data_IF_710696419653
#
_entry.id   IF_710696419653
#
_cell.length_a   1.000
_cell.length_b   1.000
_cell.length_c   1.000
_cell.angle_alpha   90.00
_cell.angle_beta   90.00
_cell.angle_gamma   90.00
#
_symmetry.space_group_name_H-M   'P 1'
#
loop_
_entity.id
_entity.type
_entity.pdbx_description
1 polymer ?
#
# COMPACT_ATOMS: atom_id res chain seq x y z
N UNK A 1 18.59 -22.67 -5.73
CA UNK A 1 19.62 -22.77 -5.63
C UNK A 1 20.35 -21.71 -5.59
N UNK A 2 20.71 -20.80 -4.41
CA UNK A 2 21.32 -19.76 -4.26
C UNK A 2 21.94 -19.10 -2.99
N UNK A 3 21.39 -19.34 -2.08
CA UNK A 3 21.90 -18.73 -0.48
C UNK A 3 23.06 -19.50 -0.51
N UNK A 4 23.00 -21.21 -0.24
CA UNK A 4 24.30 -21.81 0.07
C UNK A 4 25.33 -21.84 -0.51
N UNK A 5 25.00 -21.24 -1.64
CA UNK A 5 26.66 -20.69 -2.59
C UNK A 5 27.48 -19.69 -1.98
N UNK A 6 26.98 -18.91 -1.40
CA UNK A 6 27.18 -16.94 -0.89
C UNK A 6 27.45 -17.37 0.27
N UNK A 7 27.15 -17.92 1.10
CA UNK A 7 27.36 -17.98 3.04
C UNK A 7 28.20 -18.45 2.69
N UNK A 8 29.51 -17.79 3.88
CA UNK A 8 30.34 -18.15 4.66
C UNK A 8 29.84 -19.63 5.75
N UNK A 9 31.00 -19.96 6.14
CA UNK A 9 30.85 -21.11 7.47
C UNK A 9 30.35 -20.54 8.79
N UNK A 10 30.61 -19.05 8.98
CA UNK A 10 30.59 -17.95 10.18
C UNK A 10 28.98 -17.00 9.65
N UNK A 11 28.40 -17.03 8.58
CA UNK A 11 27.77 -15.98 8.17
C UNK A 11 26.59 -15.48 9.19
N UNK A 12 25.92 -14.70 9.74
CA UNK A 12 24.87 -14.31 10.44
C UNK A 12 23.93 -14.15 9.55
N UNK A 13 22.74 -14.77 9.84
CA UNK A 13 21.57 -14.67 8.54
C UNK A 13 20.40 -14.21 9.02
N UNK A 14 20.37 -12.60 9.34
CA UNK A 14 19.17 -11.96 9.46
C UNK A 14 18.05 -12.17 8.81
N UNK A 15 16.35 -12.70 9.03
CA UNK A 15 15.53 -12.82 7.66
C UNK A 15 14.53 -11.51 8.60
N UNK A 16 14.05 -10.25 7.62
CA UNK A 16 13.18 -9.86 7.54
C UNK A 16 11.50 -10.28 6.76
N UNK A 17 10.27 -11.15 7.44
CA UNK A 17 8.97 -11.09 7.34
C UNK A 17 7.99 -10.65 7.08
N UNK A 18 6.98 -10.19 6.38
CA UNK A 18 6.04 -9.61 7.07
C UNK A 18 4.61 -11.10 6.10
N UNK A 19 4.23 -11.80 6.62
CA UNK A 19 3.30 -12.57 6.48
C UNK A 19 2.02 -12.24 5.65
N UNK A 20 1.74 -10.89 6.24
CA UNK A 20 0.32 -10.12 5.95
C UNK A 20 0.42 -9.09 4.67
N UNK A 21 2.02 -9.24 3.93
CA UNK A 21 2.06 -9.35 2.93
C UNK A 21 2.31 -10.22 1.50
N UNK A 22 0.93 -10.80 1.52
CA UNK A 22 1.48 -12.21 0.80
C UNK A 22 0.59 -11.91 -0.56
N UNK A 23 1.00 -10.95 -1.30
CA UNK A 23 0.43 -10.47 -2.37
C UNK A 23 -0.01 -11.10 -3.72
N UNK A 24 1.35 -12.40 -3.50
CA UNK A 24 1.34 -13.47 -4.55
C UNK A 24 0.27 -14.66 -4.47
N UNK A 25 -0.20 -14.69 -3.32
CA UNK A 25 -1.18 -16.11 -2.98
C UNK A 25 -0.36 -17.16 -2.95
N UNK A 26 0.53 -17.45 -2.54
CA UNK A 26 1.46 -18.80 -2.38
C UNK A 26 1.28 -18.93 -0.61
N UNK A 27 1.81 -20.13 -0.56
CA UNK A 27 1.58 -20.67 1.34
C UNK A 27 2.75 -19.91 1.80
N UNK A 28 2.50 -19.32 2.75
CA UNK A 28 4.01 -18.49 3.50
C UNK A 28 4.53 -19.31 3.75
N UNK A 29 6.03 -19.75 3.26
CA UNK A 29 6.53 -20.87 4.34
C UNK A 29 8.09 -19.80 4.04
N UNK A 30 9.08 -19.87 5.22
CA UNK A 30 9.99 -19.71 5.40
C UNK A 30 10.75 -21.14 5.44
N UNK A 31 11.86 -20.93 4.82
CA UNK A 31 12.78 -22.23 4.23
C UNK A 31 13.76 -22.64 5.32
N UNK A 32 13.08 -23.22 6.11
CA UNK A 32 13.84 -23.56 7.56
C UNK A 32 14.15 -24.68 7.36
N UNK A 33 14.34 -25.35 6.20
CA UNK A 33 15.78 -26.57 5.79
C UNK A 33 17.03 -26.06 5.35
N UNK A 34 17.27 -24.86 4.61
CA UNK A 34 18.02 -23.82 4.50
C UNK A 34 18.90 -23.67 6.05
N UNK A 35 18.04 -23.43 7.07
CA UNK A 35 18.55 -22.70 8.38
C UNK A 35 19.19 -24.18 9.12
N UNK A 36 19.03 -25.06 8.85
CA UNK A 36 19.05 -26.62 9.61
C UNK A 36 20.34 -26.29 10.68
N UNK A 37 20.30 -26.22 11.89
CA UNK A 37 20.82 -26.44 12.92
C UNK A 37 21.47 -24.77 13.48
N UNK A 38 21.06 -23.91 13.04
CA UNK A 38 20.90 -22.88 13.25
C UNK A 38 19.67 -22.27 14.14
N UNK A 39 19.82 -21.90 15.62
CA UNK A 39 18.67 -21.53 16.50
C UNK A 39 17.80 -20.56 16.09
N UNK A 40 16.82 -19.95 15.66
CA UNK A 40 16.02 -19.44 15.36
C UNK A 40 15.67 -18.42 16.52
N UNK A 41 15.81 -17.01 16.35
CA UNK A 41 15.86 -16.06 17.19
C UNK A 41 14.81 -15.70 17.02
N UNK A 42 13.45 -15.52 16.80
CA UNK A 42 12.25 -14.91 15.97
C UNK A 42 12.12 -13.66 16.96
N UNK A 43 11.83 -12.20 16.57
CA UNK A 43 11.60 -11.51 17.04
C UNK A 43 10.63 -10.27 15.96
N UNK A 44 9.18 -10.09 16.87
CA UNK A 44 8.03 -9.60 16.40
C UNK A 44 8.28 -8.24 16.59
N UNK A 45 8.10 -7.58 15.74
CA UNK A 45 8.23 -5.80 15.44
C UNK A 45 6.96 -5.71 15.72
N UNK A 46 5.81 -5.49 16.91
CA UNK A 46 4.48 -4.71 17.03
C UNK A 46 3.90 -3.91 16.44
N UNK A 47 5.16 -2.61 16.55
CA UNK A 47 4.49 -1.12 16.12
C UNK A 47 4.77 -0.28 14.60
N UNK A 48 3.50 0.08 14.10
CA UNK A 48 3.72 0.78 13.19
C UNK A 48 4.58 2.21 13.55
N UNK A 49 5.61 2.57 12.60
CA UNK A 49 6.52 3.91 12.69
C UNK A 49 6.34 4.90 11.53
N UNK A 50 5.88 3.93 10.82
CA UNK A 50 6.09 4.63 9.10
C UNK A 50 4.72 5.47 8.71
N UNK A 51 3.86 5.01 8.89
CA UNK A 51 2.40 6.06 8.54
C UNK A 51 2.21 7.16 9.73
N UNK A 52 1.53 8.21 9.08
CA UNK A 52 0.90 9.24 9.97
C UNK A 52 -0.12 8.18 11.48
N UNK A 53 -0.51 8.65 12.09
CA UNK A 53 -1.14 8.65 13.31
C UNK A 53 -2.43 8.03 12.93
N UNK A 54 -3.51 8.88 11.96
CA UNK A 54 -4.43 8.46 11.41
C UNK A 54 -4.72 7.50 10.55
N UNK A 55 -3.71 7.14 9.92
CA UNK A 55 -3.43 6.15 8.64
C UNK A 55 -2.98 4.91 9.27
N UNK A 56 -2.28 4.79 10.34
CA UNK A 56 -1.75 3.79 11.42
C UNK A 56 -3.33 3.37 12.09
N UNK A 57 -4.10 4.58 12.73
CA UNK A 57 -5.14 3.94 13.22
C UNK A 57 -6.44 3.20 12.30
N UNK A 58 -6.48 4.05 11.20
CA UNK A 58 -7.37 3.45 9.81
C UNK A 58 -6.91 2.05 9.93
N UNK A 59 -5.81 1.57 9.26
CA UNK A 59 -5.34 0.56 9.31
C UNK A 59 -5.22 -0.70 10.52
N UNK A 60 -5.49 -0.50 11.76
CA UNK A 60 -5.86 -1.36 12.67
C UNK A 60 -6.85 -1.60 13.26
N UNK A 61 -8.00 -0.57 12.58
CA UNK A 61 -9.20 -0.96 12.60
C UNK A 61 -10.15 -1.65 11.61
N UNK A 62 -9.56 -1.52 10.43
CA UNK A 62 -9.63 -2.33 9.43
C UNK A 62 -9.20 -3.37 9.15
N UNK A 63 -7.87 -3.96 9.92
CA UNK A 63 -6.88 -4.76 9.50
C UNK A 63 -6.45 -5.57 10.88
N UNK A 64 -7.00 -6.58 11.43
CA UNK A 64 -7.01 -7.58 12.47
C UNK A 64 -5.17 -7.93 12.37
N UNK A 65 -4.50 -8.28 11.41
CA UNK A 65 -3.42 -8.14 11.36
C UNK A 65 -2.14 -6.98 11.50
N UNK A 66 -2.75 -5.66 11.59
CA UNK A 66 -2.25 -4.49 11.29
C UNK A 66 -1.41 -4.29 12.43
N UNK A 67 0.17 -3.99 12.29
CA UNK A 67 1.00 -3.47 13.36
C UNK A 67 0.29 -2.39 14.32
N UNK A 68 0.13 -2.39 15.77
CA UNK A 68 -0.63 -1.39 16.25
C UNK A 68 0.17 0.08 16.16
N UNK A 69 -0.21 1.93 16.26
CA UNK A 69 0.56 2.54 16.39
C UNK A 69 1.42 2.43 17.25
N UNK A 70 3.00 3.17 17.23
CA UNK A 70 3.77 3.72 18.02
C UNK A 70 3.16 4.49 19.12
N UNK A 71 3.45 4.34 20.61
CA UNK A 71 3.35 5.41 21.55
C UNK A 71 2.85 7.12 21.02
N UNK A 72 4.59 7.33 20.23
CA UNK A 72 4.89 8.43 20.11
C UNK A 72 4.54 8.77 18.50
N UNK A 73 3.88 8.07 17.84
CA UNK A 73 4.01 8.53 16.00
C UNK A 73 2.81 9.94 16.09
N UNK A 74 3.75 10.25 15.33
CA UNK A 74 3.21 11.93 14.86
C UNK A 74 1.59 11.87 13.55
N UNK A 75 0.75 12.39 14.63
CA UNK A 75 -0.53 12.79 13.66
C UNK A 75 -0.38 13.92 12.28
N UNK A 76 -0.69 13.65 11.14
CA UNK A 76 -0.40 14.59 9.63
C UNK A 76 -1.29 15.52 9.91
N UNK A 77 -2.60 15.53 10.57
CA UNK A 77 -3.88 16.24 10.99
C UNK A 77 -4.55 15.49 9.26
N UNK A 78 -4.23 14.51 8.48
CA UNK A 78 -4.96 14.34 7.21
C UNK A 78 -5.42 13.33 7.19
N UNK A 79 -7.08 12.72 7.91
CA UNK A 79 -7.62 12.25 7.70
C UNK A 79 -7.81 10.78 6.75
N UNK A 80 -7.87 9.87 6.78
CA UNK A 80 -7.82 8.98 5.23
C UNK A 80 -9.41 9.16 4.93
N UNK A 81 -9.42 9.25 3.73
CA UNK A 81 -10.83 9.68 3.11
C UNK A 81 -11.44 8.61 2.15
N UNK A 82 -12.41 7.91 2.63
CA UNK A 82 -13.11 6.88 1.89
C UNK A 82 -14.15 7.04 1.37
N UNK A 83 -14.07 7.10 -0.16
CA UNK A 83 -14.59 7.09 -1.25
C UNK A 83 -15.24 5.81 -1.83
N UNK A 84 -16.44 6.17 -2.85
CA UNK A 84 -16.96 5.04 -2.85
C UNK A 84 -17.73 5.62 -4.04
N UNK A 85 -18.15 4.72 -5.42
CA UNK A 85 -18.41 5.13 -6.86
C UNK A 85 -19.15 3.56 -7.13
N UNK A 86 -19.84 4.10 -8.01
CA UNK A 86 -20.88 3.17 -8.79
C UNK A 86 -20.45 2.74 -10.38
N UNK A 87 -20.10 3.68 -11.16
CA UNK A 87 -19.80 3.83 -12.19
C UNK A 87 -18.21 4.75 -12.39
N UNK A 88 -17.24 4.64 -13.43
CA UNK A 88 -15.88 5.53 -13.69
C UNK A 88 -16.04 6.62 -13.80
N UNK A 89 -17.18 7.31 -13.94
CA UNK A 89 -17.21 8.60 -14.34
C UNK A 89 -17.54 9.48 -12.92
N UNK A 90 -18.73 8.72 -11.76
CA UNK A 90 -18.13 9.09 -10.30
C UNK A 90 -16.74 9.12 -9.78
N UNK A 91 -16.17 7.87 -10.07
CA UNK A 91 -14.42 8.11 -9.94
C UNK A 91 -14.21 9.17 -9.97
N UNK A 92 -13.82 9.30 -11.50
CA UNK A 92 -12.99 10.24 -11.90
C UNK A 92 -13.59 11.71 -11.32
N UNK A 93 -14.77 12.00 -11.34
CA UNK A 93 -15.03 13.13 -11.08
C UNK A 93 -13.96 13.38 -9.44
N UNK A 94 -14.53 11.98 -8.75
CA UNK A 94 -13.93 12.17 -6.87
C UNK A 94 -12.54 12.24 -7.11
N UNK A 95 -12.17 11.65 -7.99
CA UNK A 95 -10.30 11.89 -7.94
C UNK A 95 -9.42 13.03 -8.11
N UNK A 96 -10.50 13.57 -9.27
CA UNK A 96 -10.26 14.93 -9.91
C UNK A 96 -10.57 16.22 -8.66
N UNK A 97 -11.14 16.05 -7.90
CA UNK A 97 -11.68 16.77 -6.59
C UNK A 97 -10.12 16.70 -5.75
N UNK A 98 -10.29 15.20 -5.06
CA UNK A 98 -9.41 15.01 -4.47
C UNK A 98 -7.90 15.72 -4.68
N UNK A 99 -7.74 15.44 -5.95
CA UNK A 99 -5.94 15.81 -6.28
C UNK A 99 -6.17 17.36 -6.21
N UNK A 100 -7.49 18.23 -6.81
CA UNK A 100 -7.28 19.23 -6.93
C UNK A 100 -7.07 20.14 -5.07
N UNK A 101 -8.12 19.76 -4.29
CA UNK A 101 -8.09 19.96 -2.96
C UNK A 101 -6.36 19.41 -2.06
N UNK A 102 -5.52 18.46 -2.80
CA UNK A 102 -4.32 18.39 -2.42
C UNK A 102 -3.55 19.57 -3.03
N UNK A 103 -3.47 19.70 -4.37
CA UNK A 103 -2.76 20.85 -5.19
C UNK A 103 -3.13 22.54 -4.48
N UNK A 104 -4.17 22.44 -4.10
CA UNK A 104 -4.69 24.12 -3.15
C UNK A 104 -3.78 24.16 -2.33
N UNK A 105 -3.37 23.04 -1.53
CA UNK A 105 -2.68 23.20 -0.72
C UNK A 105 -1.07 22.83 -0.31
N UNK A 106 -1.06 22.97 -1.75
CA UNK A 106 0.56 23.49 -2.53
C UNK A 106 0.99 21.74 -2.37
N UNK A 107 0.67 20.79 -2.62
CA UNK A 107 1.11 19.50 -2.41
C UNK A 107 1.57 19.18 -3.83
N UNK A 108 2.81 19.06 -4.46
CA UNK A 108 3.19 18.42 -5.78
C UNK A 108 2.93 17.03 -6.62
N UNK A 109 2.15 16.80 -7.33
CA UNK A 109 2.01 15.90 -8.40
C UNK A 109 2.95 14.69 -7.73
N UNK A 110 4.35 15.00 -8.13
CA UNK A 110 5.14 13.81 -7.71
C UNK A 110 5.00 13.19 -6.37
N UNK A 111 4.57 13.81 -5.16
CA UNK A 111 4.20 13.34 -3.90
C UNK A 111 2.79 12.58 -3.81
N UNK A 112 2.79 12.61 -4.69
CA UNK A 112 0.90 11.68 -5.08
C UNK A 112 1.43 10.16 -5.84
N UNK A 113 1.08 9.15 -4.99
CA UNK A 113 1.20 7.65 -5.88
C UNK A 113 -0.41 7.42 -5.85
N UNK A 114 -0.56 6.89 -7.09
CA UNK A 114 -1.96 6.59 -7.61
C UNK A 114 -1.48 4.91 -8.08
N UNK A 115 -2.07 3.82 -7.40
CA UNK A 115 -1.72 3.04 -7.19
C UNK A 115 -3.40 1.98 -7.37
N UNK A 116 -3.23 1.08 -8.17
CA UNK A 116 -4.22 0.34 -8.52
C UNK A 116 -4.21 -1.23 -8.27
N UNK A 117 -5.09 -2.30 -8.14
CA UNK A 117 -4.43 -3.57 -8.27
C UNK A 117 -4.04 -3.80 -9.51
N UNK A 118 -4.33 -2.98 -11.25
CA UNK A 118 -4.30 -3.19 -12.38
C UNK A 118 -3.18 -2.50 -12.72
N UNK A 119 -2.82 -2.67 -14.18
CA UNK A 119 -1.61 -2.03 -14.60
C UNK A 119 -2.01 -0.56 -15.11
N UNK A 120 -0.88 0.39 -15.27
CA UNK A 120 -1.81 1.48 -15.39
C UNK A 120 -2.38 1.67 -16.67
N UNK A 121 -2.58 0.87 -17.59
CA UNK A 121 -3.10 1.03 -19.16
C UNK A 121 -4.43 0.19 -18.95
N UNK A 122 -4.15 -0.79 -17.91
CA UNK A 122 -5.66 -1.68 -17.50
C UNK A 122 -6.77 -0.81 -16.46
N UNK A 123 -5.96 0.49 -15.69
CA UNK A 123 -6.49 0.92 -14.89
C UNK A 123 -7.59 1.95 -15.11
N UNK A 124 -8.98 2.06 -14.71
CA UNK A 124 -9.41 3.12 -14.58
C UNK A 124 -9.21 4.61 -14.49
N UNK A 125 -9.13 4.28 -12.88
CA UNK A 125 -8.51 5.84 -12.15
C UNK A 125 -7.16 6.08 -12.29
N UNK A 126 -6.49 5.08 -12.54
CA UNK A 126 -5.06 6.03 -13.49
C UNK A 126 -5.53 7.05 -14.98
N UNK A 127 -5.52 5.80 -15.93
CA UNK A 127 -6.03 6.74 -17.02
C UNK A 127 -6.87 7.76 -16.86
N UNK A 128 -8.13 8.16 -16.49
CA UNK A 128 -9.07 8.68 -16.45
C UNK A 128 -8.61 10.34 -15.55
N UNK A 129 -7.76 9.68 -14.75
CA UNK A 129 -6.86 10.97 -13.71
C UNK A 129 -6.00 11.46 -14.58
N UNK A 130 -5.06 10.84 -15.26
CA UNK A 130 -3.73 11.22 -16.28
C UNK A 130 -4.31 12.33 -17.16
N UNK A 131 -5.62 11.58 -17.84
CA UNK A 131 -6.24 12.19 -19.23
C UNK A 131 -6.99 13.47 -18.24
N UNK A 132 -7.42 14.06 -17.25
CA UNK A 132 -7.81 14.71 -16.73
C UNK A 132 -7.21 15.98 -16.14
N UNK A 133 -5.64 15.53 -15.84
CA UNK A 133 -4.70 16.35 -15.74
C UNK A 133 -3.34 16.34 -16.58
N UNK A 134 -3.40 16.00 -17.62
CA UNK A 134 -2.46 15.29 -18.89
C UNK A 134 -1.39 16.48 -18.66
N UNK A 135 -0.09 16.14 -18.43
CA UNK A 135 1.43 16.34 -18.18
C UNK A 135 1.92 16.68 -16.53
N UNK A 136 1.02 16.06 -15.60
CA UNK A 136 1.56 16.14 -14.45
C UNK A 136 1.94 15.28 -14.09
N UNK A 137 3.37 14.92 -13.56
CA UNK A 137 4.33 13.94 -13.40
C UNK A 137 3.45 13.23 -11.82
N UNK A 138 2.53 12.39 -12.03
CA UNK A 138 2.29 11.63 -10.88
C UNK A 138 2.72 10.38 -11.04
N UNK A 139 3.26 9.73 -10.01
CA UNK A 139 3.35 8.33 -9.56
C UNK A 139 2.42 7.18 -10.08
N UNK A 140 2.96 6.83 -11.13
CA UNK A 140 1.32 5.71 -11.29
C UNK A 140 1.99 4.16 -11.39
N UNK A 141 1.47 3.05 -10.51
CA UNK A 141 2.12 1.69 -10.47
C UNK A 141 0.74 0.68 -9.71
N UNK A 142 0.57 -0.28 -9.93
CA UNK A 142 0.50 -1.79 -9.73
C UNK A 142 0.73 -1.62 -8.06
N UNK A 143 -0.23 -1.66 -6.96
CA UNK A 143 0.34 -2.35 -5.70
C UNK A 143 1.08 -3.39 -5.49
N UNK A 144 1.08 -4.02 -6.76
CA UNK A 144 2.40 -5.20 -6.24
C UNK A 144 3.85 -4.61 -6.60
N UNK A 145 3.90 -3.97 -8.02
CA UNK A 145 4.89 -2.92 -8.12
C UNK A 145 5.48 -2.16 -7.52
N UNK A 146 4.23 -1.62 -6.70
CA UNK A 146 4.78 -0.62 -6.06
C UNK A 146 5.29 -0.95 -4.52
N UNK A 147 5.35 -2.13 -4.02
CA UNK A 147 5.76 -2.94 -3.02
C UNK A 147 6.68 -2.59 -2.62
N UNK A 148 7.51 -1.93 -1.24
CA UNK A 148 9.13 -1.68 -0.76
C UNK A 148 8.92 -0.45 -1.05
N UNK A 149 8.17 0.63 -1.61
CA UNK A 149 8.49 1.74 -1.88
C UNK A 149 7.19 2.41 -0.85
N UNK A 150 7.17 3.67 -0.98
CA UNK A 150 6.74 5.07 -0.11
C UNK A 150 6.40 6.12 -0.55
N UNK A 151 5.16 7.03 -0.21
CA UNK A 151 5.01 8.05 -0.90
C UNK A 151 4.50 8.87 0.31
N UNK A 152 4.24 10.31 0.42
CA UNK A 152 3.55 11.26 1.37
C UNK A 152 1.98 11.06 1.02
N UNK A 153 1.72 10.76 -0.10
CA UNK A 153 0.27 10.66 -0.28
C UNK A 153 0.15 9.63 -0.88
N UNK A 154 -1.18 9.06 -1.38
CA UNK A 154 -1.41 7.63 -2.18
C UNK A 154 -2.51 7.70 -2.30
N UNK A 155 -3.29 7.48 -3.52
CA UNK A 155 -4.83 7.09 -3.77
C UNK A 155 -4.40 6.18 -4.33
N UNK A 156 -5.83 5.10 -4.06
CA UNK A 156 -5.92 3.55 -4.18
C UNK A 156 -7.07 3.60 -4.88
N UNK A 157 -6.56 3.17 -6.12
CA UNK A 157 -7.73 3.26 -7.15
C UNK A 157 -8.83 1.90 -7.58
N UNK A 158 -9.43 1.77 -8.30
CA UNK A 158 -10.21 0.58 -9.09
C UNK A 158 -10.54 -0.54 -7.69
N UNK A 159 -10.69 -0.14 -6.87
CA UNK A 159 -10.82 -1.18 -5.53
C UNK A 159 -12.04 -1.86 -5.89
N UNK A 160 -12.45 -3.19 -5.09
CA UNK A 160 -13.49 -3.14 -5.42
C UNK A 160 -14.06 -4.12 -6.77
N UNK A 161 -13.71 -3.72 -7.92
CA UNK A 161 -13.99 -3.38 -9.47
C UNK A 161 -13.99 -5.40 -9.61
N UNK A 162 -13.77 -6.25 -8.85
CA UNK A 162 -13.73 -7.89 -9.37
C UNK A 162 -13.01 -8.46 -8.12
N UNK A 163 -13.04 -9.66 -7.49
CA UNK A 163 -12.25 -10.51 -6.98
C UNK A 163 -11.28 -10.53 -6.41
N UNK A 164 -10.38 -10.00 -7.36
CA UNK A 164 -8.64 -9.82 -7.18
C UNK A 164 -8.72 -8.46 -6.62
N UNK A 165 -9.52 -7.10 -6.77
CA UNK A 165 -9.39 -6.08 -6.06
C UNK A 165 -9.93 -5.92 -5.20
N UNK A 166 -10.69 -6.67 -4.49
CA UNK A 166 -12.05 -7.10 -3.37
C UNK A 166 -10.98 -7.11 -2.24
N UNK A 167 -9.29 -8.10 -2.66
CA UNK A 167 -8.98 -8.77 -1.55
C UNK A 167 -8.55 -8.06 -0.56
N UNK A 168 -8.37 -8.79 0.54
CA UNK A 168 -7.95 -7.63 2.12
C UNK A 168 -6.19 -7.08 2.07
N UNK A 169 -5.45 -8.36 1.49
CA UNK A 169 -4.11 -7.94 1.69
C UNK A 169 -3.86 -7.23 0.42
N UNK A 170 -4.30 -7.10 -0.55
CA UNK A 170 -4.07 -5.48 -1.71
C UNK A 170 -4.36 -4.32 -0.86
N UNK A 171 -5.51 -4.59 -0.16
CA UNK A 171 -6.18 -3.04 0.37
C UNK A 171 -4.95 -2.47 1.39
N UNK A 172 -4.72 -3.54 2.19
CA UNK A 172 -3.53 -3.67 3.13
C UNK A 172 -2.19 -2.94 2.97
N UNK A 173 -1.35 -3.71 1.71
CA UNK A 173 -0.59 -3.53 0.96
C UNK A 173 -0.50 -1.82 0.62
N UNK A 174 -1.38 -1.67 -0.19
CA UNK A 174 -1.32 -0.31 -1.52
C UNK A 174 -1.29 0.99 0.38
N UNK A 175 -2.62 0.46 1.00
CA UNK A 175 -3.07 1.45 2.59
C UNK A 175 -1.83 2.25 2.89
N UNK A 176 -0.85 0.80 3.13
CA UNK A 176 0.69 0.85 4.08
C UNK A 176 1.69 1.70 3.36
N UNK A 177 1.46 1.96 2.33
CA UNK A 177 2.89 2.76 1.35
C UNK A 177 2.72 4.59 1.77
N UNK A 178 1.11 5.37 2.25
CA UNK A 178 0.91 6.30 2.41
C UNK A 178 1.87 7.15 3.72
N UNK A 179 2.48 7.85 4.01
CA UNK A 179 3.33 8.20 5.40
C UNK A 179 2.27 9.24 5.73
N UNK A 180 2.10 10.18 4.93
CA UNK A 180 0.80 11.36 4.92
C UNK A 180 -0.50 11.45 5.33
N UNK A 181 -1.20 11.26 3.70
CA UNK A 181 -2.41 11.12 3.74
C UNK A 181 -2.45 9.66 2.59
N UNK A 182 -3.86 9.15 3.01
CA UNK A 182 -4.40 8.19 2.32
C UNK A 182 -5.72 8.53 1.50
N UNK A 183 -6.25 8.14 0.28
CA UNK A 183 -7.52 8.53 -0.08
C UNK A 183 -8.02 6.89 -0.77
N UNK A 184 -9.12 6.54 -0.58
CA UNK A 184 -9.57 5.02 -0.98
C UNK A 184 -10.54 5.52 -2.00
N UNK A 185 -10.92 4.88 -3.29
CA UNK A 185 -11.86 4.61 -4.50
C UNK A 185 -12.20 3.80 -4.77
N UNK A 186 -13.12 2.89 -3.90
CA UNK A 186 -14.04 1.72 -4.11
C UNK A 186 -15.32 1.66 -4.86
N UNK A 187 -15.39 0.67 -5.44
CA UNK A 187 -16.70 0.07 -6.28
C UNK A 187 -17.59 -0.32 -5.36
N UNK A 188 -18.92 0.39 -5.24
CA UNK A 188 -20.02 -0.39 -4.33
C UNK A 188 -20.14 -1.40 -5.54
N UNK A 189 -20.16 -2.79 -3.91
CA UNK A 189 -20.99 -4.12 -4.58
C UNK A 189 -22.40 -3.85 -5.10
N UNK A 190 -22.94 -4.00 -6.31
CA UNK A 190 -24.53 -4.08 -6.69
C UNK A 190 -25.21 -5.26 -6.42
#
# INVERSE_FOLDING_TARGET
MALHAVLKQEAQVILFADPSQNLYGRDFEIPSDVFDGMLPYPFQLMHNCRNSLEIAQWLNNRFDYASVPAPNLHAANELVKEHVWKNIDEQTVQLAKAWEALKERGVKAEQLAILSPYRPENSGGIRTLENAFEGEPFVTSTINSYKGLQSPFVFLVDMNTGAFASREDLWYVGATRATVGLQTFAKIET
#
